data_IF_599167703814
#
_entry.id   IF_599167703814
#
_cell.length_a   1.000
_cell.length_b   1.000
_cell.length_c   1.000
_cell.angle_alpha   90.00
_cell.angle_beta   90.00
_cell.angle_gamma   90.00
#
_symmetry.space_group_name_H-M   'P 1'
#
loop_
_entity.id
_entity.type
_entity.pdbx_description
1 polymer ?
#
# COMPACT_ATOMS: atom_id res chain seq x y z
N UNK A 1 5.44 3.48 -26.24
CA UNK A 1 6.29 3.54 -24.81
C UNK A 1 4.92 2.89 -23.94
N UNK A 2 5.56 2.21 -22.82
CA UNK A 2 4.72 1.92 -22.18
C UNK A 2 5.34 2.77 -20.68
N UNK A 3 4.14 2.99 -19.91
CA UNK A 3 4.10 4.15 -18.73
C UNK A 3 3.57 3.51 -17.57
N UNK A 4 4.09 3.47 -16.33
CA UNK A 4 3.69 2.62 -14.98
C UNK A 4 3.75 3.85 -13.79
N UNK A 5 3.21 3.72 -13.06
CA UNK A 5 2.62 4.48 -11.64
C UNK A 5 3.23 3.95 -10.27
N UNK A 6 4.25 4.80 -9.94
CA UNK A 6 4.36 4.31 -8.23
C UNK A 6 3.39 4.63 -7.21
N UNK A 7 2.58 3.54 -6.89
CA UNK A 7 1.32 3.41 -6.05
C UNK A 7 1.86 4.66 -4.61
N UNK A 8 2.78 4.84 -4.52
CA UNK A 8 3.33 5.43 -3.03
C UNK A 8 3.22 6.80 -3.34
N UNK A 9 2.84 7.14 -4.92
CA UNK A 9 2.18 8.54 -5.18
C UNK A 9 0.72 8.50 -5.64
N UNK A 10 -0.26 7.86 -4.88
CA UNK A 10 -1.48 7.48 -4.93
C UNK A 10 -2.22 6.83 -3.54
N UNK A 11 -2.06 7.58 -2.65
CA UNK A 11 -2.37 7.71 -1.19
C UNK A 11 -3.47 7.45 -0.89
N UNK A 12 -4.60 7.93 -1.41
CA UNK A 12 -5.88 8.08 -1.45
C UNK A 12 -7.03 6.78 -1.88
N UNK A 13 -6.12 6.02 -2.29
CA UNK A 13 -6.48 4.58 -3.15
C UNK A 13 -5.56 3.35 -2.41
N UNK A 14 -6.83 2.88 -1.84
CA UNK A 14 -6.34 1.60 -1.65
C UNK A 14 -6.12 0.87 -2.84
N UNK A 15 -5.07 -0.75 -2.69
CA UNK A 15 -4.12 -1.10 -4.15
C UNK A 15 -5.35 -1.70 -5.06
N UNK A 16 -6.89 -2.04 -4.99
CA UNK A 16 -8.06 -2.13 -5.98
C UNK A 16 -8.44 -1.04 -6.63
N UNK A 17 -8.61 -0.04 -5.92
CA UNK A 17 -9.18 1.07 -6.34
C UNK A 17 -8.27 2.05 -7.55
N UNK A 18 -6.72 1.52 -7.15
CA UNK A 18 -5.68 2.53 -7.53
C UNK A 18 -5.35 1.78 -9.22
N UNK A 19 -5.47 0.38 -8.86
CA UNK A 19 -5.42 -0.43 -10.20
C UNK A 19 -6.72 -0.10 -11.13
N UNK A 20 -8.13 -0.24 -10.48
CA UNK A 20 -8.54 0.59 -11.64
C UNK A 20 -9.23 1.97 -11.44
N UNK A 21 -8.48 2.58 -11.32
CA UNK A 21 -8.09 4.07 -11.68
C UNK A 21 -7.27 4.14 -12.41
N UNK A 22 -5.48 3.11 -12.62
CA UNK A 22 -4.95 3.09 -13.82
C UNK A 22 -4.95 2.50 -14.95
N UNK A 23 -6.34 1.51 -14.41
CA UNK A 23 -6.34 0.86 -16.20
C UNK A 23 -7.38 1.99 -16.97
N UNK A 24 -8.51 3.09 -16.36
CA UNK A 24 -9.19 3.90 -16.77
C UNK A 24 -8.18 4.60 -17.53
N UNK A 25 -7.59 5.09 -16.82
CA UNK A 25 -6.25 6.23 -16.64
C UNK A 25 -5.08 6.17 -18.26
N UNK A 26 -5.43 4.73 -19.04
CA UNK A 26 -4.55 4.04 -19.83
C UNK A 26 -3.36 3.83 -19.04
N UNK A 27 -2.74 3.67 -18.11
CA UNK A 27 -1.70 2.83 -18.05
C UNK A 27 -1.36 1.69 -18.13
N UNK A 28 -0.17 1.26 -18.13
CA UNK A 28 0.44 0.13 -19.38
C UNK A 28 0.42 -0.91 -17.72
N UNK A 29 1.24 -0.68 -16.88
CA UNK A 29 1.34 -0.71 -15.46
C UNK A 29 1.39 -0.24 -13.81
N UNK A 30 2.05 -1.33 -12.96
CA UNK A 30 1.98 -0.36 -11.75
C UNK A 30 3.62 -0.99 -10.93
N UNK A 31 4.07 0.12 -10.08
CA UNK A 31 5.07 -0.16 -9.03
C UNK A 31 4.62 -0.06 -7.98
N UNK A 32 5.39 -1.67 -7.06
CA UNK A 32 4.95 -1.26 -6.16
C UNK A 32 5.96 -1.66 -4.80
N UNK A 33 6.21 -0.91 -4.15
CA UNK A 33 7.34 -1.19 -2.62
C UNK A 33 6.50 -2.37 -1.99
N UNK A 34 6.92 -3.70 -1.66
CA UNK A 34 6.41 -4.23 -0.67
C UNK A 34 7.34 -4.19 0.13
N UNK A 35 7.20 -3.91 1.31
CA UNK A 35 8.08 -4.17 2.38
C UNK A 35 7.18 -5.56 3.50
N UNK A 36 8.39 -5.86 4.31
CA UNK A 36 7.78 -7.20 5.08
C UNK A 36 8.00 -6.13 6.61
N UNK A 37 6.77 -6.55 6.95
CA UNK A 37 5.74 -6.08 7.85
C UNK A 37 6.39 -6.74 9.38
N UNK A 38 7.31 -6.34 10.07
CA UNK A 38 7.62 -6.89 11.04
C UNK A 38 6.58 -6.83 12.29
N UNK A 39 5.85 -8.19 12.63
CA UNK A 39 4.66 -7.89 13.50
C UNK A 39 5.35 -7.18 14.70
N UNK A 40 5.27 -6.01 15.34
CA UNK A 40 5.29 -5.93 16.52
C UNK A 40 4.88 -6.64 17.33
N UNK A 41 5.67 -7.44 18.13
CA UNK A 41 4.63 -7.95 19.57
C UNK A 41 4.47 -6.69 20.05
N UNK A 42 3.01 -6.58 20.69
CA UNK A 42 2.30 -5.63 21.35
C UNK A 42 3.63 -5.71 22.58
N UNK A 43 4.33 -4.17 22.84
CA UNK A 43 4.77 -3.88 23.39
C UNK A 43 3.17 -3.10 24.91
N UNK A 44 2.63 -2.85 24.02
CA UNK A 44 1.48 -2.77 25.28
C UNK A 44 0.91 -3.57 25.73
N UNK A 45 1.16 -4.56 26.45
CA UNK A 45 0.20 -5.34 27.22
C UNK A 45 0.55 -5.19 28.85
N UNK A 46 -0.83 -4.30 29.41
CA UNK A 46 -1.24 -4.18 30.62
C UNK A 46 0.13 -4.04 31.79
N UNK A 47 0.02 -2.69 31.51
CA UNK A 47 0.87 -2.01 33.10
C UNK A 47 -0.44 -1.69 33.75
N UNK A 48 -0.69 -2.94 35.19
CA UNK A 48 -1.46 -2.94 35.70
C UNK A 48 -3.10 -3.65 35.96
N UNK A 49 -2.60 -5.00 36.48
CA UNK A 49 -4.02 -5.19 37.05
C UNK A 49 -2.96 -7.10 37.38
N UNK A 50 -2.21 -7.18 38.25
CA UNK A 50 -2.45 -8.46 39.40
C UNK A 50 -1.50 -7.50 40.44
#
# INVERSE_FOLDING_TARGET
MKFAIFTVMMPHYNPIEALDALQRAGYDGVEWRVAQVQALSCQYGIKGLI
#
